data_IF_728426943970
#
_entry.id   IF_728426943970
#
_cell.length_a   1.000
_cell.length_b   1.000
_cell.length_c   1.000
_cell.angle_alpha   90.00
_cell.angle_beta   90.00
_cell.angle_gamma   90.00
#
_symmetry.space_group_name_H-M   'P 1'
#
loop_
_entity.id
_entity.type
_entity.pdbx_description
1 polymer ?
#
# COMPACT_ATOMS: atom_id res chain seq x y z
N UNK A 1 18.37 5.04 -11.21
CA UNK A 1 18.01 5.42 -10.06
C UNK A 1 16.65 4.71 -9.72
N UNK A 2 16.43 4.98 -8.16
CA UNK A 2 15.31 3.86 -7.77
C UNK A 2 13.94 4.71 -7.14
N UNK A 3 12.90 4.77 -7.77
CA UNK A 3 11.75 5.29 -7.31
C UNK A 3 10.84 4.28 -6.84
N UNK A 4 10.93 5.15 -5.13
CA UNK A 4 9.61 4.49 -4.59
C UNK A 4 8.38 5.07 -4.14
N UNK A 5 6.82 4.56 -4.08
CA UNK A 5 6.06 5.32 -3.95
C UNK A 5 5.71 5.64 -2.74
N UNK A 6 5.17 6.45 -0.82
CA UNK A 6 4.75 5.83 -0.33
C UNK A 6 3.05 5.86 -0.68
N UNK A 7 2.16 4.69 0.29
CA UNK A 7 0.73 4.92 0.08
C UNK A 7 0.50 5.14 1.42
N UNK A 8 -0.11 6.09 2.15
CA UNK A 8 -1.10 6.15 3.56
C UNK A 8 -2.38 5.66 2.75
N UNK A 9 -2.50 4.27 4.33
CA UNK A 9 -3.53 3.81 4.30
C UNK A 9 -4.57 4.42 4.90
N UNK A 10 -4.47 5.01 6.10
CA UNK A 10 -4.94 5.50 6.91
C UNK A 10 -6.02 6.40 6.34
N UNK A 11 -7.68 6.56 6.81
CA UNK A 11 -8.05 7.17 6.09
C UNK A 11 -7.61 8.89 7.00
N UNK A 12 -7.07 9.47 5.46
CA UNK A 12 -7.19 11.19 5.68
C UNK A 12 -8.56 11.79 5.86
N UNK A 13 -8.72 11.94 6.91
CA UNK A 13 -9.87 13.34 7.20
C UNK A 13 -11.51 13.32 6.29
N UNK A 14 -11.98 12.81 5.62
CA UNK A 14 -12.74 12.95 4.60
C UNK A 14 -12.54 12.32 3.13
N UNK A 15 -11.44 11.64 3.51
CA UNK A 15 -11.33 10.80 2.07
C UNK A 15 -11.78 9.00 2.38
N UNK A 16 -12.57 8.48 1.29
CA UNK A 16 -13.19 6.89 1.20
C UNK A 16 -11.58 6.05 1.87
N UNK A 17 -12.31 5.00 2.98
CA UNK A 17 -11.75 4.37 2.83
C UNK A 17 -11.05 3.11 2.01
N UNK A 18 -9.88 3.39 0.91
CA UNK A 18 -9.17 2.37 0.44
C UNK A 18 -9.22 0.99 1.25
N UNK A 19 -10.17 0.02 -0.27
CA UNK A 19 -10.61 -1.12 -0.39
C UNK A 19 -9.13 -1.80 -0.84
N UNK A 20 -8.91 -3.34 -0.79
CA UNK A 20 -8.46 -4.47 -1.18
C UNK A 20 -8.07 -3.80 -2.64
N UNK A 21 -9.00 -4.43 -3.44
CA UNK A 21 -9.05 -4.17 -5.11
C UNK A 21 -8.48 -2.80 -5.51
N UNK A 22 -9.26 -1.73 -4.71
CA UNK A 22 -8.17 0.05 -5.21
C UNK A 22 -6.65 -0.29 -4.65
N UNK A 23 -6.34 -0.80 -3.76
CA UNK A 23 -4.87 -1.37 -3.00
C UNK A 23 -4.83 -1.62 -4.56
N UNK A 24 -4.75 -3.03 -4.53
CA UNK A 24 -3.87 -4.03 -4.69
C UNK A 24 -3.75 -3.81 -6.77
N UNK A 25 -4.82 -2.57 -7.02
CA UNK A 25 -4.79 -2.55 -8.71
C UNK A 25 -3.57 -1.11 -8.62
N UNK A 26 -3.84 -0.62 -7.56
CA UNK A 26 -2.60 0.31 -7.64
C UNK A 26 -1.37 0.24 -7.39
N UNK A 27 -0.98 -1.23 -6.58
CA UNK A 27 0.42 -1.60 -6.93
C UNK A 27 0.89 -2.37 -7.64
N UNK A 28 0.18 -2.80 -8.36
CA UNK A 28 0.13 -3.16 -9.59
C UNK A 28 0.27 -2.49 -10.81
N UNK A 29 -0.30 -1.43 -10.94
CA UNK A 29 0.18 0.10 -12.02
C UNK A 29 1.59 0.19 -11.80
N UNK A 30 1.96 0.46 -10.35
CA UNK A 30 3.44 1.06 -9.95
C UNK A 30 3.93 -0.25 -10.13
N UNK A 31 4.12 -1.02 -10.15
CA UNK A 31 4.65 -2.28 -10.78
C UNK A 31 5.15 -2.57 -12.77
N UNK A 32 3.74 -2.25 -13.11
CA UNK A 32 3.60 -2.05 -14.15
C UNK A 32 4.87 -0.90 -14.96
N UNK A 33 4.23 0.25 -14.41
CA UNK A 33 5.13 0.98 -14.39
C UNK A 33 6.63 1.38 -14.01
N UNK A 34 7.22 0.19 -13.86
CA UNK A 34 8.71 -0.09 -13.48
C UNK A 34 9.19 0.56 -12.24
N UNK A 35 8.36 1.27 -10.65
CA UNK A 35 8.63 1.26 -9.52
C UNK A 35 9.03 0.10 -8.77
N UNK A 36 10.16 0.58 -8.25
CA UNK A 36 11.34 -0.29 -7.54
C UNK A 36 10.44 -0.75 -5.87
N UNK A 37 9.56 -0.19 -5.40
CA UNK A 37 9.20 -0.11 -4.35
C UNK A 37 7.80 0.93 -3.98
N UNK A 38 6.86 0.25 -3.09
CA UNK A 38 5.40 1.03 -2.61
C UNK A 38 5.64 0.30 -0.88
N UNK A 39 5.61 1.86 -0.07
CA UNK A 39 5.74 1.74 0.85
C UNK A 39 4.31 2.38 1.52
N UNK A 40 3.92 1.14 2.48
CA UNK A 40 2.38 1.65 3.51
C UNK A 40 2.87 2.09 4.43
N UNK A 41 2.39 3.29 4.54
CA UNK A 41 2.28 4.16 5.66
C UNK A 41 1.33 3.49 6.47
N UNK A 42 1.39 3.32 8.08
CA UNK A 42 0.45 3.03 8.58
C UNK A 42 0.74 3.54 10.03
N UNK A 43 -0.27 4.95 10.93
CA UNK A 43 0.39 5.75 12.02
C UNK A 43 -0.24 4.87 12.83
N UNK A 44 0.48 4.12 14.44
CA UNK A 44 1.11 4.15 15.45
C UNK A 44 0.44 4.65 16.55
N UNK A 45 0.44 6.35 16.41
CA UNK A 45 0.03 7.36 17.39
C UNK A 45 -1.70 7.16 18.01
N UNK A 46 -2.05 6.66 16.52
CA UNK A 46 -3.88 6.65 16.89
C UNK A 46 -4.17 5.36 16.66
N UNK A 47 -5.32 5.15 17.23
CA UNK A 47 -6.26 3.92 16.18
C UNK A 47 -5.91 4.30 15.01
N UNK A 48 -5.69 3.15 13.96
CA UNK A 48 -5.48 3.25 12.79
C UNK A 48 -6.61 3.25 12.21
N UNK A 49 -7.07 4.61 11.24
CA UNK A 49 -8.50 4.21 10.62
C UNK A 49 -8.75 3.19 9.52
N UNK A 50 -7.53 2.80 9.12
CA UNK A 50 -7.19 1.88 8.07
C UNK A 50 -7.37 0.47 8.46
N UNK A 51 -8.83 -0.03 7.24
CA UNK A 51 -9.40 -1.67 7.65
C UNK A 51 -8.16 -2.58 7.51
N UNK A 52 -7.32 -2.35 7.48
CA UNK A 52 -5.93 -3.52 7.01
C UNK A 52 -4.68 -3.17 7.93
N UNK A 53 -3.95 -4.22 8.69
CA UNK A 53 -3.23 -4.18 9.30
C UNK A 53 -1.98 -4.12 7.93
N UNK A 54 -0.73 -3.37 8.00
CA UNK A 54 0.26 -2.75 7.12
C UNK A 54 1.06 -4.39 6.73
N UNK A 55 1.23 -5.85 7.63
CA UNK A 55 2.28 -6.79 7.60
C UNK A 55 1.27 -7.56 6.84
N UNK A 56 -0.07 -8.05 7.21
CA UNK A 56 -1.34 -8.54 6.34
C UNK A 56 -1.44 -8.40 4.75
N UNK A 57 -1.52 -6.63 5.13
CA UNK A 57 -1.50 -6.28 3.48
C UNK A 57 -1.06 -6.30 2.69
N UNK A 58 0.52 -6.06 3.03
CA UNK A 58 1.29 -6.30 2.40
C UNK A 58 2.07 -8.52 1.86
N UNK A 59 1.64 -8.91 3.03
CA UNK A 59 1.33 -10.23 2.62
C UNK A 59 0.56 -10.38 1.52
N UNK A 60 -0.74 -9.78 1.32
CA UNK A 60 -1.70 -10.19 0.44
C UNK A 60 -1.48 -9.63 -0.53
N UNK A 61 -0.75 -8.92 -1.03
CA UNK A 61 -0.49 -7.66 -2.13
C UNK A 61 0.77 -8.54 -2.96
N UNK A 62 1.80 -9.52 -2.13
CA UNK A 62 2.94 -10.28 -2.29
C UNK A 62 2.14 -11.14 -3.14
N UNK A 63 0.60 -11.83 -3.02
CA UNK A 63 0.26 -12.73 -3.69
C UNK A 63 -0.11 -12.59 -5.17
N UNK A 64 -0.09 -10.92 -5.57
CA UNK A 64 -0.82 -10.34 -6.53
C UNK A 64 0.31 -10.19 -7.82
N UNK A 65 1.57 -9.39 -7.08
CA UNK A 65 2.70 -8.67 -7.88
C UNK A 65 3.95 -9.86 -7.77
N UNK A 66 4.86 -9.04 -8.54
CA UNK A 66 5.57 -10.72 -8.84
C UNK A 66 7.18 -9.83 -8.51
N UNK A 67 7.56 -8.36 -8.66
CA UNK A 67 9.12 -7.78 -8.97
C UNK A 67 8.85 -6.62 -8.19
N UNK A 68 7.74 -6.21 -7.55
CA UNK A 68 8.11 -4.57 -6.78
C UNK A 68 8.38 -4.83 -5.02
N UNK A 69 9.02 -4.44 -4.95
CA UNK A 69 9.14 -3.70 -3.33
C UNK A 69 8.37 -3.90 -2.56
N UNK A 70 7.49 -3.89 -1.52
CA UNK A 70 6.57 -4.21 -0.52
C UNK A 70 7.29 -3.86 0.82
N UNK A 71 7.10 -2.67 1.40
CA UNK A 71 7.69 -2.35 2.62
C UNK A 71 6.23 -1.54 3.76
N UNK A 72 6.34 -2.17 4.96
CA UNK A 72 5.07 -1.12 6.01
C UNK A 72 6.05 -0.78 6.89
#
# INVERSE_FOLDING_TARGET
>A
MHLAISLDIAAANGHDILDFGQISAFVQKAEAAGVDMVIISDSADEPSTSPFEATTLIAALSTVTEKIGLVA
#
